data_IF_003295235260
#
_entry.id   IF_003295235260
#
_cell.length_a   1.000
_cell.length_b   1.000
_cell.length_c   1.000
_cell.angle_alpha   90.00
_cell.angle_beta   90.00
_cell.angle_gamma   90.00
#
_symmetry.space_group_name_H-M   'P 1'
#
loop_
_entity.id
_entity.type
_entity.pdbx_description
1 polymer ?
#
# COMPACT_ATOMS: atom_id res chain seq x y z
N UNK A 1 -102.32 -19.87 36.36
CA UNK A 1 -102.61 -18.52 36.78
C UNK A 1 -101.46 -18.06 36.87
N UNK A 2 -100.20 -17.26 36.48
CA UNK A 2 -100.57 -16.30 35.56
C UNK A 2 -100.19 -14.62 37.09
N UNK A 3 -99.13 -14.15 36.13
CA UNK A 3 -98.84 -12.92 36.39
C UNK A 3 -97.07 -12.57 35.78
N UNK A 4 -96.40 -12.52 34.38
CA UNK A 4 -96.27 -11.37 34.21
C UNK A 4 -95.83 -10.14 34.82
N UNK A 5 -94.54 -9.31 34.90
CA UNK A 5 -93.64 -8.99 33.55
C UNK A 5 -92.70 -8.06 34.59
N UNK A 6 -91.26 -7.77 33.63
CA UNK A 6 -90.98 -6.96 32.45
C UNK A 6 -89.95 -6.98 32.58
N UNK A 7 -88.81 -7.93 31.76
CA UNK A 7 -88.20 -7.02 30.17
C UNK A 7 -86.81 -5.97 30.51
N UNK A 8 -86.05 -6.38 30.03
CA UNK A 8 -84.75 -5.35 29.53
C UNK A 8 -83.64 -6.03 29.03
N UNK A 9 -83.88 -5.99 27.70
CA UNK A 9 -83.09 -6.93 26.63
C UNK A 9 -81.56 -5.85 26.58
N UNK A 10 -80.64 -7.09 26.68
CA UNK A 10 -79.38 -6.82 26.52
C UNK A 10 -78.88 -7.47 25.47
N UNK A 11 -78.69 -7.08 24.18
CA UNK A 11 -78.12 -7.61 23.14
C UNK A 11 -76.16 -8.02 23.51
N UNK A 12 -75.94 -9.17 22.99
CA UNK A 12 -75.08 -10.04 22.80
C UNK A 12 -73.69 -9.03 22.54
N UNK A 13 -72.68 -8.99 22.65
CA UNK A 13 -71.56 -8.17 22.23
C UNK A 13 -71.33 -8.54 20.86
N UNK A 14 -71.52 -7.70 20.37
CA UNK A 14 -70.61 -7.56 19.14
C UNK A 14 -69.68 -7.16 19.34
N UNK A 15 -68.42 -7.73 19.16
CA UNK A 15 -67.25 -7.66 19.72
C UNK A 15 -66.66 -8.06 18.29
N UNK A 16 -66.74 -6.87 17.64
CA UNK A 16 -65.61 -6.99 16.14
C UNK A 16 -64.32 -7.76 16.45
N UNK A 17 -64.06 -8.87 15.48
CA UNK A 17 -62.68 -9.75 15.43
C UNK A 17 -61.84 -8.58 14.17
N UNK A 18 -61.52 -7.76 15.58
CA UNK A 18 -59.72 -6.79 15.02
C UNK A 18 -58.88 -8.27 15.06
N UNK A 19 -59.24 -9.05 13.57
CA UNK A 19 -58.28 -9.57 13.21
C UNK A 19 -56.82 -8.31 13.58
N UNK A 20 -56.13 -8.77 14.58
CA UNK A 20 -54.79 -7.77 14.40
C UNK A 20 -54.25 -8.85 13.60
N UNK A 21 -54.61 -8.74 12.50
CA UNK A 21 -53.62 -9.23 11.27
C UNK A 21 -51.99 -8.11 11.52
N UNK A 22 -51.42 -9.06 12.74
CA UNK A 22 -49.71 -9.14 13.05
C UNK A 22 -49.31 -9.11 11.31
N UNK A 23 -49.15 -7.84 9.95
CA UNK A 23 -48.27 -8.21 9.83
C UNK A 23 -47.13 -7.22 10.31
N UNK A 24 -46.57 -8.21 10.77
CA UNK A 24 -45.18 -7.61 11.31
C UNK A 24 -44.30 -8.73 11.24
N UNK A 25 -43.70 -9.04 9.94
CA UNK A 25 -42.31 -9.62 9.79
C UNK A 25 -41.46 -10.51 10.20
N UNK A 26 -42.14 -12.23 10.07
CA UNK A 26 -41.27 -12.99 10.94
C UNK A 26 -39.57 -12.56 10.86
N UNK A 27 -39.12 -11.75 11.46
CA UNK A 27 -37.25 -11.68 11.46
C UNK A 27 -36.76 -12.60 12.44
N UNK A 28 -36.93 -13.55 11.76
CA UNK A 28 -36.15 -14.78 12.21
C UNK A 28 -34.87 -15.18 11.39
N UNK A 29 -34.54 -14.30 11.87
CA UNK A 29 -32.78 -14.10 11.74
C UNK A 29 -32.09 -14.83 13.29
N UNK A 30 -31.51 -15.83 12.43
CA UNK A 30 -30.79 -16.64 13.50
C UNK A 30 -29.18 -16.05 14.14
N UNK A 31 -29.45 -16.03 15.77
CA UNK A 31 -28.83 -14.96 16.47
C UNK A 31 -26.86 -16.01 16.18
N UNK A 32 -26.01 -15.14 15.43
CA UNK A 32 -24.86 -15.75 14.74
C UNK A 32 -23.71 -16.34 15.87
N UNK A 33 -23.90 -15.85 16.98
CA UNK A 33 -23.55 -16.51 18.16
C UNK A 33 -23.95 -17.55 18.84
N UNK A 34 -25.51 -18.11 17.88
CA UNK A 34 -25.54 -19.66 18.61
C UNK A 34 -24.98 -20.46 17.50
N UNK A 35 -24.49 -20.16 16.64
CA UNK A 35 -23.81 -21.11 15.51
C UNK A 35 -22.49 -21.82 16.36
N UNK A 36 -22.12 -22.96 16.07
CA UNK A 36 -20.99 -23.52 16.66
C UNK A 36 -20.15 -22.79 16.03
N UNK A 37 -18.60 -23.07 16.63
CA UNK A 37 -17.80 -22.04 16.31
C UNK A 37 -17.02 -22.28 15.07
N UNK A 38 -17.25 -23.59 14.65
CA UNK A 38 -16.70 -24.11 13.61
C UNK A 38 -17.63 -23.89 12.12
N UNK A 39 -19.14 -23.49 12.28
CA UNK A 39 -19.79 -22.78 11.47
C UNK A 39 -19.53 -21.42 11.07
N UNK A 40 -19.00 -20.50 12.29
CA UNK A 40 -18.78 -19.00 12.32
C UNK A 40 -17.56 -18.76 11.17
N UNK A 41 -16.94 -19.82 11.71
CA UNK A 41 -15.01 -19.90 11.13
C UNK A 41 -15.26 -19.91 9.21
N UNK A 42 -16.01 -20.90 8.97
CA UNK A 42 -16.83 -21.02 7.38
C UNK A 42 -17.17 -19.94 6.89
N UNK A 43 -18.07 -19.07 7.27
CA UNK A 43 -18.71 -17.57 7.59
C UNK A 43 -17.45 -16.72 7.23
N UNK A 44 -16.76 -16.99 8.23
CA UNK A 44 -15.52 -15.76 8.23
C UNK A 44 -14.71 -15.99 6.96
N UNK A 45 -14.54 -16.88 7.15
CA UNK A 45 -13.91 -17.88 5.82
C UNK A 45 -14.05 -17.00 4.33
N UNK A 46 -15.52 -17.63 4.12
CA UNK A 46 -16.55 -17.55 3.23
C UNK A 46 -16.58 -15.97 2.58
N UNK A 47 -16.85 -15.07 4.11
CA UNK A 47 -16.96 -13.49 3.36
C UNK A 47 -15.58 -12.99 3.25
N UNK A 48 -14.58 -13.49 3.62
CA UNK A 48 -12.95 -12.67 3.24
C UNK A 48 -12.54 -13.16 1.78
N UNK A 49 -12.97 -14.17 1.73
CA UNK A 49 -12.52 -14.99 0.44
C UNK A 49 -13.56 -14.02 -0.85
N UNK A 50 -14.92 -13.66 -0.74
CA UNK A 50 -15.86 -13.56 -1.48
C UNK A 50 -15.46 -11.77 -1.68
N UNK A 51 -14.51 -11.21 -0.82
CA UNK A 51 -14.47 -9.60 -0.99
C UNK A 51 -13.30 -9.62 -2.46
N UNK A 52 -13.71 -9.37 -3.26
CA UNK A 52 -13.12 -8.72 -4.74
C UNK A 52 -12.88 -7.50 -3.63
N UNK A 53 -11.00 -7.00 -3.84
CA UNK A 53 -10.42 -5.75 -2.99
C UNK A 53 -11.02 -4.95 -4.82
N UNK A 54 -11.97 -4.15 -4.10
CA UNK A 54 -11.95 -2.62 -5.01
C UNK A 54 -12.47 -1.41 -3.86
N UNK A 55 -11.92 -2.00 -2.56
CA UNK A 55 -12.29 -1.00 -2.06
C UNK A 55 -11.29 0.10 -1.42
N UNK A 56 -11.25 1.65 -2.24
CA UNK A 56 -10.36 2.66 -2.25
C UNK A 56 -10.93 3.54 -1.48
N UNK A 57 -9.97 3.38 -0.04
CA UNK A 57 -9.90 4.24 0.95
C UNK A 57 -9.11 3.49 1.79
N UNK A 58 -7.68 4.26 1.98
CA UNK A 58 -6.21 4.34 2.15
C UNK A 58 -6.57 4.74 3.95
N UNK A 59 -5.59 3.85 4.72
CA UNK A 59 -4.66 4.12 5.84
C UNK A 59 -4.41 4.88 6.07
N UNK A 60 -4.28 6.63 6.43
CA UNK A 60 -3.94 7.71 6.05
C UNK A 60 -3.36 8.03 7.36
N UNK A 61 -3.09 9.47 8.09
CA UNK A 61 -2.43 9.68 9.42
C UNK A 61 -3.51 9.94 10.54
N UNK A 62 -4.50 10.67 9.91
CA UNK A 62 -5.39 10.93 10.50
C UNK A 62 -6.23 9.76 11.43
N UNK A 63 -6.34 8.67 11.04
CA UNK A 63 -6.68 6.92 11.73
C UNK A 63 -5.69 6.89 12.53
N UNK A 64 -4.27 7.31 12.58
CA UNK A 64 -3.04 6.91 13.86
C UNK A 64 -3.80 8.41 15.14
N UNK A 65 -3.97 9.12 14.68
CA UNK A 65 -4.32 10.06 15.51
C UNK A 65 -5.27 9.57 17.03
N UNK A 66 -6.22 8.61 16.58
CA UNK A 66 -7.39 8.06 17.63
C UNK A 66 -7.50 6.56 17.45
N UNK A 67 -6.44 6.21 17.13
CA UNK A 67 -6.10 4.91 17.47
C UNK A 67 -5.94 4.29 18.19
N UNK A 68 -6.71 3.46 18.88
CA UNK A 68 -6.69 2.37 20.04
C UNK A 68 -6.71 0.81 19.46
N UNK A 69 -5.48 0.43 19.97
CA UNK A 69 -5.49 -1.36 19.43
C UNK A 69 -6.28 -1.83 19.91
N UNK A 70 -7.29 -2.19 19.23
CA UNK A 70 -8.51 -3.16 19.35
C UNK A 70 -8.68 -4.40 18.33
N UNK A 71 -9.51 -5.60 18.27
CA UNK A 71 -9.82 -6.28 17.15
C UNK A 71 -10.59 -5.57 16.51
N UNK A 72 -11.86 -4.65 16.91
CA UNK A 72 -12.80 -4.10 16.41
C UNK A 72 -12.01 -2.82 15.43
N UNK A 73 -11.11 -1.82 16.16
CA UNK A 73 -10.50 -1.17 15.62
C UNK A 73 -9.79 -1.42 14.50
N UNK A 74 -9.01 -2.55 14.61
CA UNK A 74 -8.01 -3.39 13.48
C UNK A 74 -9.04 -3.78 11.63
N UNK A 75 -10.30 -4.13 12.63
CA UNK A 75 -11.06 -4.79 11.49
C UNK A 75 -11.76 -3.68 10.51
N UNK A 76 -11.75 -2.52 11.48
CA UNK A 76 -12.24 -0.96 10.66
C UNK A 76 -11.40 -0.40 10.03
N UNK A 77 -10.03 -0.54 10.32
CA UNK A 77 -8.70 0.31 10.21
C UNK A 77 -8.58 -0.77 8.96
N UNK A 78 -8.77 -2.34 8.60
CA UNK A 78 -8.83 -2.82 7.67
C UNK A 78 -9.88 -2.97 6.61
N UNK A 79 -11.18 -2.09 6.85
CA UNK A 79 -12.28 -2.12 5.69
C UNK A 79 -13.19 -3.42 6.25
N UNK A 80 -12.88 -3.90 7.28
CA UNK A 80 -13.93 -5.07 7.18
C UNK A 80 -15.03 -5.12 8.65
N UNK A 81 -16.11 -3.60 8.27
CA UNK A 81 -17.20 -3.12 8.62
C UNK A 81 -17.93 -4.21 9.69
N UNK A 82 -18.41 -4.98 8.30
CA UNK A 82 -19.24 -5.85 8.56
C UNK A 82 -19.18 -7.00 9.92
N UNK A 83 -17.87 -7.37 10.04
CA UNK A 83 -17.68 -7.82 11.66
C UNK A 83 -17.80 -6.91 12.78
N UNK A 84 -18.12 -5.65 12.55
CA UNK A 84 -18.46 -4.94 14.35
C UNK A 84 -19.70 -5.46 14.78
N UNK A 85 -20.31 -6.38 14.92
CA UNK A 85 -21.20 -6.48 15.62
C UNK A 85 -21.06 -6.73 16.48
N UNK A 86 -20.11 -7.53 17.20
CA UNK A 86 -20.01 -7.76 18.44
C UNK A 86 -18.07 -7.81 18.65
N UNK A 87 -17.78 -7.23 20.12
CA UNK A 87 -16.65 -7.76 20.88
C UNK A 87 -15.95 -8.94 20.00
N UNK A 88 -16.76 -10.27 20.84
CA UNK A 88 -16.66 -11.74 20.06
C UNK A 88 -16.09 -12.22 18.73
N UNK A 89 -17.30 -11.81 18.05
CA UNK A 89 -17.13 -11.67 16.68
C UNK A 89 -16.08 -10.80 16.02
N UNK A 90 -15.39 -10.04 16.66
CA UNK A 90 -14.56 -9.12 15.82
C UNK A 90 -13.18 -9.71 16.00
N UNK A 91 -12.64 -10.23 17.42
CA UNK A 91 -11.75 -11.25 17.78
C UNK A 91 -11.68 -12.15 16.64
N UNK A 92 -13.07 -13.05 16.83
CA UNK A 92 -12.81 -14.08 15.99
C UNK A 92 -12.47 -13.79 14.38
N UNK A 93 -13.08 -12.76 14.31
CA UNK A 93 -12.67 -12.76 12.20
C UNK A 93 -10.96 -12.16 11.99
N UNK A 94 -11.14 -11.48 13.14
CA UNK A 94 -9.60 -10.55 13.43
C UNK A 94 -8.65 -12.33 13.11
N UNK A 95 -8.74 -12.90 13.96
CA UNK A 95 -8.18 -14.48 13.71
C UNK A 95 -7.86 -15.30 12.71
N UNK A 96 -9.29 -15.27 12.42
CA UNK A 96 -9.24 -15.87 10.84
C UNK A 96 -8.52 -14.93 9.81
N UNK A 97 -8.68 -13.81 9.78
CA UNK A 97 -8.30 -13.15 8.82
C UNK A 97 -6.78 -12.70 8.55
N UNK A 98 -6.36 -13.04 9.52
CA UNK A 98 -4.90 -13.16 9.95
C UNK A 98 -4.21 -13.81 9.92
N UNK A 99 -4.28 -15.03 10.21
CA UNK A 99 -4.16 -16.42 9.79
C UNK A 99 -4.58 -17.41 8.33
N UNK A 100 -5.28 -16.69 7.77
CA UNK A 100 -5.95 -17.71 6.74
C UNK A 100 -6.07 -16.82 5.40
N UNK A 101 -5.57 -15.30 5.62
CA UNK A 101 -6.09 -14.23 4.45
C UNK A 101 -5.76 -13.00 4.02
N UNK A 102 -5.19 -12.45 2.81
CA UNK A 102 -4.59 -11.68 2.50
C UNK A 102 -4.88 -10.54 3.31
N UNK A 103 -4.46 -9.81 3.83
CA UNK A 103 -4.63 -8.40 4.83
C UNK A 103 -3.77 -7.47 3.26
N UNK A 104 -4.57 -6.80 2.79
CA UNK A 104 -4.70 -5.37 2.42
C UNK A 104 -4.60 -4.26 2.81
N UNK A 105 -3.33 -3.79 2.58
CA UNK A 105 -3.22 -2.23 3.21
C UNK A 105 -2.56 -1.38 2.51
N UNK A 106 -3.38 -0.62 1.99
CA UNK A 106 -3.48 0.77 0.84
C UNK A 106 -2.62 1.63 2.10
N UNK A 107 -1.86 1.75 2.23
CA UNK A 107 -1.02 2.96 3.44
C UNK A 107 0.14 3.06 2.45
N UNK A 108 1.20 4.46 3.45
CA UNK A 108 2.50 4.91 3.22
C UNK A 108 3.00 4.00 4.28
N UNK A 109 4.29 3.97 3.99
CA UNK A 109 5.47 3.04 5.02
C UNK A 109 5.26 3.41 6.32
N UNK A 110 5.57 4.65 6.58
CA UNK A 110 5.62 5.62 7.73
C UNK A 110 3.91 5.15 8.53
N UNK A 111 2.89 5.52 7.96
CA UNK A 111 1.84 4.64 8.35
C UNK A 111 1.39 3.45 8.56
N UNK A 112 1.93 2.54 8.02
CA UNK A 112 1.61 1.51 8.06
C UNK A 112 2.98 0.64 9.59
N UNK A 113 4.02 1.20 9.48
CA UNK A 113 4.91 0.78 10.65
C UNK A 113 4.06 1.18 11.80
N UNK A 114 3.53 2.97 12.04
CA UNK A 114 3.47 3.28 12.94
C UNK A 114 1.72 2.63 13.78
N UNK A 115 1.17 1.94 12.50
CA UNK A 115 0.27 1.56 12.79
C UNK A 115 0.28 0.10 13.63
N UNK A 116 1.42 -0.69 12.88
CA UNK A 116 1.54 -1.94 13.48
C UNK A 116 2.47 -1.63 14.98
N UNK A 117 3.10 -0.79 14.96
CA UNK A 117 3.96 -0.24 16.72
C UNK A 117 2.16 -0.44 17.69
N UNK A 118 1.85 0.65 17.04
CA UNK A 118 0.38 0.70 17.69
C UNK A 118 -0.03 -0.41 18.65
N UNK A 119 -0.11 -1.43 17.72
CA UNK A 119 -1.06 -2.84 17.62
C UNK A 119 0.10 -3.39 18.59
N UNK A 120 1.06 -3.53 18.51
CA UNK A 120 2.11 -4.23 19.48
C UNK A 120 2.20 -3.64 21.00
N UNK A 121 1.64 -2.73 21.32
CA UNK A 121 1.69 -2.34 22.57
C UNK A 121 1.97 -3.14 23.89
N UNK A 122 2.99 -2.70 24.75
CA UNK A 122 3.44 -3.51 25.52
C UNK A 122 2.51 -4.36 26.90
N UNK A 123 2.29 -5.23 26.84
CA UNK A 123 1.35 -6.24 27.61
C UNK A 123 0.12 -6.12 27.27
N UNK A 124 -0.28 -6.11 25.88
CA UNK A 124 -1.85 -5.81 24.94
C UNK A 124 -1.57 -7.53 24.65
N UNK A 125 -2.88 -8.27 24.29
CA UNK A 125 -3.09 -9.30 23.15
C UNK A 125 -2.03 -8.93 21.59
N UNK A 126 -1.96 -7.90 21.42
CA UNK A 126 -1.83 -7.24 19.81
C UNK A 126 -0.47 -7.66 19.68
N UNK A 127 0.89 -8.07 19.99
CA UNK A 127 1.70 -9.12 19.93
C UNK A 127 1.69 -10.45 19.54
N UNK A 128 0.52 -11.05 19.81
CA UNK A 128 -0.14 -12.21 19.50
C UNK A 128 -0.70 -12.40 18.00
N UNK A 129 -1.27 -10.89 17.81
CA UNK A 129 -2.29 -10.74 16.70
C UNK A 129 -0.97 -10.60 15.79
N UNK A 130 -0.13 -9.55 15.53
CA UNK A 130 0.72 -9.52 14.70
C UNK A 130 1.57 -11.20 14.17
N UNK A 131 1.78 -11.54 15.10
CA UNK A 131 2.05 -12.98 15.01
C UNK A 131 1.40 -13.77 14.31
N UNK A 132 0.10 -13.44 14.15
CA UNK A 132 -0.99 -14.77 13.47
C UNK A 132 -1.24 -13.55 12.06
N UNK A 133 -0.77 -12.64 11.73
CA UNK A 133 -0.60 -12.01 10.51
C UNK A 133 0.44 -12.52 9.56
N UNK A 134 -0.50 -13.40 8.73
CA UNK A 134 0.97 -14.48 7.45
C UNK A 134 0.89 -13.93 6.52
N UNK A 135 0.10 -13.14 5.66
CA UNK A 135 -0.06 -12.57 4.24
C UNK A 135 -0.39 -10.75 4.42
N UNK A 136 0.25 -10.32 3.50
CA UNK A 136 -0.40 -9.00 3.79
C UNK A 136 0.15 -8.57 1.66
N UNK A 137 -0.71 -7.37 1.49
CA UNK A 137 -1.11 -6.85 0.18
C UNK A 137 -0.79 -6.12 0.40
N UNK A 138 0.82 -4.88 -0.13
CA UNK A 138 0.66 -3.54 -0.09
C UNK A 138 0.27 -2.42 -0.92
N UNK A 139 -0.59 -1.68 -1.46
CA UNK A 139 -0.77 -0.13 -2.00
C UNK A 139 -0.67 0.78 -1.68
N UNK A 140 -0.05 1.56 -2.59
CA UNK A 140 -0.27 3.20 -1.42
C UNK A 140 -0.95 4.23 -3.12
N UNK A 141 -2.21 4.06 -2.77
CA UNK A 141 -3.28 4.57 -3.80
C UNK A 141 -2.84 6.37 -3.85
N UNK A 142 -2.03 6.86 -1.90
CA UNK A 142 -2.42 8.25 -2.13
C UNK A 142 -0.51 8.52 -2.01
N UNK A 143 0.29 7.99 -3.00
CA UNK A 143 1.68 8.26 -2.83
C UNK A 143 2.35 10.11 -2.74
N UNK A 144 2.96 10.28 -1.72
CA UNK A 144 3.12 11.76 -1.32
C UNK A 144 3.66 12.63 -2.73
N UNK A 145 3.18 14.07 -2.59
CA UNK A 145 3.66 14.60 -3.47
C UNK A 145 5.23 14.94 -2.94
N UNK A 146 6.74 14.66 -3.47
CA UNK A 146 7.95 14.55 -3.53
C UNK A 146 8.32 15.76 -3.27
N UNK A 147 7.29 16.75 -4.59
CA UNK A 147 7.81 18.39 -4.31
C UNK A 147 7.76 18.70 -2.65
N UNK A 148 7.00 18.41 -1.79
CA UNK A 148 6.79 18.61 -0.17
C UNK A 148 7.24 18.10 0.73
N UNK A 149 8.20 16.86 0.12
CA UNK A 149 9.06 15.97 0.82
C UNK A 149 10.32 16.41 1.66
N UNK A 150 10.76 16.24 3.03
CA UNK A 150 9.83 16.26 4.06
C UNK A 150 8.74 17.09 4.00
N UNK A 151 7.86 17.00 4.83
CA UNK A 151 7.33 18.13 5.14
C UNK A 151 6.90 19.30 6.14
N UNK A 152 8.38 18.97 6.71
CA UNK A 152 8.87 20.45 7.32
C UNK A 152 8.96 21.77 6.78
N UNK A 153 7.96 22.42 7.35
CA UNK A 153 7.42 23.94 7.40
C UNK A 153 8.51 24.67 8.27
N UNK A 154 9.59 24.60 8.24
CA UNK A 154 9.99 25.16 10.15
C UNK A 154 11.26 26.19 9.28
N UNK A 155 10.72 26.70 8.66
CA UNK A 155 10.90 28.38 7.70
C UNK A 155 10.44 29.24 7.55
N UNK A 156 9.20 28.98 7.49
CA UNK A 156 7.93 30.11 7.18
C UNK A 156 8.17 30.01 5.32
N UNK A 157 8.99 29.48 4.84
CA UNK A 157 8.57 29.59 2.92
C UNK A 157 7.52 29.33 2.97
N UNK A 158 6.70 30.21 2.26
CA UNK A 158 5.20 30.03 1.88
C UNK A 158 5.74 29.74 0.14
N UNK A 159 5.75 28.53 -0.04
CA UNK A 159 5.91 28.28 -1.39
C UNK A 159 4.92 27.80 -1.99
N UNK A 160 3.92 28.98 -1.62
CA UNK A 160 2.72 28.86 -2.32
C UNK A 160 2.73 29.16 -4.20
N UNK A 161 2.96 28.11 -4.62
CA UNK A 161 2.74 28.71 -6.18
C UNK A 161 1.47 27.76 -7.08
N UNK A 162 0.36 28.19 -6.96
CA UNK A 162 -0.46 27.56 -7.66
C UNK A 162 0.50 27.46 -9.54
N UNK A 163 1.04 26.78 -9.70
CA UNK A 163 1.34 27.11 -10.96
C UNK A 163 1.15 25.29 -11.86
N UNK A 164 -0.07 25.97 -12.40
CA UNK A 164 -0.20 25.22 -14.15
C UNK A 164 0.65 25.10 -14.24
N UNK A 165 1.46 24.04 -15.22
CA UNK A 165 1.87 23.94 -16.47
C UNK A 165 2.28 22.84 -16.49
N UNK A 166 1.86 21.96 -17.78
CA UNK A 166 2.70 20.96 -18.59
C UNK A 166 3.49 20.08 -18.08
N UNK A 167 3.59 19.83 -16.80
CA UNK A 167 4.17 18.49 -15.73
C UNK A 167 3.35 17.61 -15.41
N UNK A 168 3.22 16.31 -16.47
CA UNK A 168 3.16 14.70 -15.29
C UNK A 168 1.37 15.21 -15.01
N UNK A 169 0.99 14.61 -16.54
CA UNK A 169 -0.87 14.20 -16.00
C UNK A 169 -0.39 12.86 -15.51
N UNK A 170 -0.42 12.36 -14.10
CA UNK A 170 0.11 10.90 -14.13
C UNK A 170 -1.94 10.64 -14.02
N UNK A 171 -2.10 9.83 -15.02
CA UNK A 171 -3.44 9.93 -15.10
C UNK A 171 -4.56 9.15 -13.80
N UNK A 172 -3.66 8.80 -12.74
CA UNK A 172 -3.85 8.25 -11.64
C UNK A 172 -4.21 9.41 -10.71
N UNK A 173 -3.31 10.25 -10.76
CA UNK A 173 -3.49 11.86 -10.00
C UNK A 173 -4.80 12.86 -10.33
N UNK A 174 -5.01 12.58 -11.62
CA UNK A 174 -6.14 12.97 -12.43
C UNK A 174 -7.40 12.32 -12.48
N UNK A 175 -7.39 10.75 -11.85
CA UNK A 175 -8.57 9.98 -11.03
C UNK A 175 -8.62 10.41 -9.68
N UNK A 176 -7.60 11.51 -9.07
CA UNK A 176 -8.23 11.82 -7.86
C UNK A 176 -8.51 13.56 -8.50
N UNK A 177 -8.35 14.15 -9.29
CA UNK A 177 -8.64 15.41 -9.58
C UNK A 177 -10.31 15.71 -10.38
N UNK A 178 -11.33 15.01 -9.66
CA UNK A 178 -12.67 15.07 -10.45
C UNK A 178 -12.86 16.46 -9.43
N UNK A 179 -12.25 16.92 -8.34
CA UNK A 179 -12.50 18.14 -7.64
C UNK A 179 -12.08 19.36 -8.19
N UNK A 180 -12.95 19.89 -8.48
CA UNK A 180 -13.66 21.25 -8.38
C UNK A 180 -14.18 21.86 -7.37
N UNK A 181 -13.67 22.33 -6.54
CA UNK A 181 -14.40 23.07 -5.35
C UNK A 181 -13.49 23.18 -3.92
N UNK A 182 -13.01 24.79 -4.03
CA UNK A 182 -12.83 25.44 -2.90
C UNK A 182 -12.92 24.75 -1.67
N UNK A 183 -11.49 24.16 -0.89
CA UNK A 183 -11.40 23.41 0.29
C UNK A 183 -10.05 24.41 1.20
N UNK A 184 -10.97 24.48 2.54
CA UNK A 184 -10.18 24.93 3.36
C UNK A 184 -9.00 24.14 3.70
N UNK A 185 -8.06 24.77 3.41
CA UNK A 185 -6.24 24.15 3.86
C UNK A 185 -6.41 23.11 5.12
N UNK A 186 -6.81 23.87 6.37
CA UNK A 186 -7.20 23.39 7.62
C UNK A 186 -7.89 22.30 7.61
N UNK A 187 -8.95 21.70 6.84
CA UNK A 187 -9.45 20.45 7.40
C UNK A 187 -8.87 19.34 7.28
N UNK A 188 -8.20 18.81 8.11
CA UNK A 188 -7.42 17.73 8.60
C UNK A 188 -7.95 16.61 8.86
N UNK A 189 -9.29 16.98 9.32
CA UNK A 189 -10.04 15.80 9.99
C UNK A 189 -11.57 15.38 9.11
N UNK A 190 -11.99 16.76 8.17
CA UNK A 190 -13.43 16.62 7.13
C UNK A 190 -13.28 15.80 5.80
N UNK A 191 -14.32 16.11 4.93
CA UNK A 191 -14.50 15.26 3.66
C UNK A 191 -13.22 16.09 2.69
N UNK A 192 -12.67 17.04 2.79
CA UNK A 192 -11.22 17.77 1.82
C UNK A 192 -10.07 17.06 2.34
N UNK A 193 -10.07 16.19 3.45
CA UNK A 193 -8.56 16.03 3.57
C UNK A 193 -7.70 14.94 2.61
N UNK A 194 -6.20 15.72 2.51
CA UNK A 194 -5.50 14.69 1.79
C UNK A 194 -4.45 14.65 2.73
N UNK A 195 -3.72 13.34 2.83
CA UNK A 195 -2.49 13.21 3.55
C UNK A 195 -1.36 14.12 3.37
N UNK A 196 -1.33 14.28 1.81
CA UNK A 196 -0.20 15.53 1.50
C UNK A 196 0.26 16.86 2.26
N UNK A 197 -1.10 17.36 2.81
CA UNK A 197 -1.61 18.53 3.30
C UNK A 197 -1.29 18.56 4.79
N UNK A 198 -1.45 17.02 5.64
CA UNK A 198 -1.57 17.15 6.91
C UNK A 198 -0.78 17.54 7.35
N UNK A 199 -0.65 18.15 8.52
CA UNK A 199 0.13 19.29 9.69
C UNK A 199 0.84 18.89 9.90
N UNK A 200 2.57 19.05 10.18
CA UNK A 200 3.43 18.44 10.51
C UNK A 200 3.79 18.90 12.00
N UNK A 201 3.07 19.85 12.69
CA UNK A 201 2.89 20.06 13.92
C UNK A 201 2.72 19.35 14.97
N UNK A 202 2.52 18.12 14.57
CA UNK A 202 2.14 16.99 15.26
C UNK A 202 3.27 15.84 14.67
N UNK A 203 4.79 16.18 15.62
CA UNK A 203 5.78 15.31 14.96
C UNK A 203 5.52 13.50 15.75
N UNK A 204 4.19 13.72 15.72
CA UNK A 204 4.70 12.08 16.52
C UNK A 204 4.14 11.41 15.26
N UNK A 205 3.24 11.90 14.14
CA UNK A 205 2.93 11.48 13.01
C UNK A 205 3.70 11.63 11.74
N UNK A 206 4.66 11.89 12.18
CA UNK A 206 5.85 11.52 11.03
C UNK A 206 7.26 11.12 11.46
N UNK A 207 8.11 10.82 10.54
CA UNK A 207 9.14 10.42 10.70
C UNK A 207 10.19 11.63 11.10
N UNK A 208 11.14 11.28 12.50
CA UNK A 208 11.69 12.55 13.21
C UNK A 208 13.11 12.72 12.10
N UNK A 209 13.01 13.96 11.46
CA UNK A 209 13.37 14.40 10.30
C UNK A 209 14.76 15.37 10.74
N UNK A 210 15.29 14.72 12.11
CA UNK A 210 16.50 15.58 13.25
C UNK A 210 17.12 15.39 11.12
N UNK A 211 17.16 16.60 10.77
CA UNK A 211 18.67 17.22 9.77
C UNK A 211 19.69 16.44 10.76
N UNK A 212 20.80 15.42 9.88
CA UNK A 212 22.41 15.52 10.15
C UNK A 212 22.63 16.82 10.38
N UNK A 213 23.14 17.50 11.41
CA UNK A 213 23.84 19.03 11.40
C UNK A 213 24.82 18.98 9.98
N UNK A 214 24.39 19.48 8.83
CA UNK A 214 25.35 19.69 7.58
C UNK A 214 26.24 20.53 8.86
N UNK A 215 27.70 19.35 8.90
CA UNK A 215 28.83 19.80 9.00
C UNK A 215 29.34 20.58 7.78
N UNK A 216 28.55 22.20 7.13
CA UNK A 216 29.05 22.66 6.72
C UNK A 216 30.42 23.15 7.39
N UNK A 217 31.83 23.19 6.78
CA UNK A 217 33.04 23.70 7.83
C UNK A 217 32.67 25.38 7.49
N UNK A 218 32.04 25.80 8.65
CA UNK A 218 32.59 27.22 8.62
C UNK A 218 33.56 27.66 8.20
N UNK A 219 33.95 28.43 6.83
CA UNK A 219 35.09 28.49 6.46
C UNK A 219 35.47 29.64 7.25
N UNK A 220 36.79 29.68 7.85
CA UNK A 220 37.48 30.89 9.30
C UNK A 220 37.21 32.04 9.02
N UNK A 221 36.90 32.83 7.81
CA UNK A 221 36.61 33.76 7.19
C UNK A 221 35.30 34.17 6.58
N UNK A 222 34.11 33.13 7.21
CA UNK A 222 32.80 33.71 6.74
C UNK A 222 32.03 32.66 7.76
N UNK A 223 32.11 33.64 9.12
CA UNK A 223 31.06 33.71 10.43
C UNK A 223 30.15 33.18 10.49
N UNK A 224 29.72 34.23 8.89
CA UNK A 224 28.00 34.35 8.96
C UNK A 224 27.21 33.34 7.47
N UNK A 225 28.40 32.80 6.90
CA UNK A 225 27.25 32.17 5.80
C UNK A 225 27.30 33.19 4.61
N UNK A 226 27.59 34.43 4.83
CA UNK A 226 27.27 35.19 3.71
C UNK A 226 28.07 35.11 2.41
N UNK A 227 28.77 34.48 2.34
CA UNK A 227 29.95 34.90 1.11
C UNK A 227 29.41 33.43 0.11
N UNK A 228 28.51 32.44 0.42
CA UNK A 228 27.46 31.75 -0.37
C UNK A 228 26.36 32.24 -0.97
N UNK A 229 25.76 33.34 0.09
CA UNK A 229 24.37 33.67 0.30
C UNK A 229 24.69 34.66 -1.06
N UNK A 230 24.11 35.17 -1.80
CA UNK A 230 23.64 35.97 -2.93
C UNK A 230 21.91 36.34 -3.14
N UNK A 231 21.44 37.28 -2.39
CA UNK A 231 19.94 36.86 -1.95
C UNK A 231 19.47 37.83 -3.23
N UNK A 232 20.00 38.20 -4.26
CA UNK A 232 19.23 38.94 -5.28
C UNK A 232 19.89 37.68 -6.83
N UNK A 233 18.82 36.95 -6.61
CA UNK A 233 18.61 35.85 -7.97
C UNK A 233 19.32 36.89 -9.66
N UNK A 234 19.67 36.42 -10.29
CA UNK A 234 19.95 37.06 -11.20
C UNK A 234 18.47 37.53 -12.23
N UNK A 235 18.08 39.04 -12.16
CA UNK A 235 17.08 39.29 -12.74
C UNK A 235 16.73 38.82 -14.26
N UNK A 236 17.82 38.21 -14.90
CA UNK A 236 17.83 37.66 -16.49
C UNK A 236 17.32 36.30 -16.68
N UNK A 237 17.52 35.50 -15.28
CA UNK A 237 16.94 34.01 -15.20
C UNK A 237 15.94 33.76 -14.68
N UNK A 238 14.67 33.70 -15.26
CA UNK A 238 13.78 33.19 -14.29
C UNK A 238 13.93 32.03 -13.78
N UNK A 239 12.90 32.38 -12.60
CA UNK A 239 13.46 31.66 -11.32
C UNK A 239 12.86 29.96 -12.20
N UNK A 240 13.64 29.04 -12.15
CA UNK A 240 13.69 27.88 -12.51
C UNK A 240 12.96 27.47 -10.92
N UNK A 241 11.48 27.02 -11.26
CA UNK A 241 10.52 26.88 -10.67
C UNK A 241 9.86 25.72 -10.03
N UNK A 242 10.34 24.73 -11.03
CA UNK A 242 10.01 23.14 -11.00
C UNK A 242 11.20 22.54 -10.01
N UNK A 243 10.77 21.51 -9.31
CA UNK A 243 11.71 20.43 -9.05
C UNK A 243 12.48 19.46 -9.93
N UNK A 244 13.65 19.33 -9.93
CA UNK A 244 14.11 19.11 -11.07
C UNK A 244 13.99 17.08 -11.11
N UNK A 245 14.01 16.37 -11.94
CA UNK A 245 14.27 15.63 -11.73
C UNK A 245 15.29 14.25 -10.72
N UNK A 246 16.24 15.05 -10.94
CA UNK A 246 17.39 14.82 -9.92
C UNK A 246 16.96 15.12 -8.36
N UNK A 247 16.43 16.19 -8.40
CA UNK A 247 15.59 16.61 -7.21
C UNK A 247 14.42 15.77 -6.41
N UNK A 248 13.27 15.37 -7.32
CA UNK A 248 12.38 14.32 -7.29
C UNK A 248 13.13 12.91 -7.27
N UNK A 249 14.43 12.49 -7.41
CA UNK A 249 15.03 10.68 -6.97
C UNK A 249 15.91 11.19 -5.72
N UNK A 250 16.46 12.44 -5.18
CA UNK A 250 16.66 12.38 -3.72
C UNK A 250 16.27 12.33 -3.03
N UNK A 251 15.21 13.27 -3.13
CA UNK A 251 13.74 12.88 -2.17
C UNK A 251 13.06 11.71 -1.97
N UNK A 252 13.18 10.91 -3.17
CA UNK A 252 12.55 9.73 -3.01
C UNK A 252 13.94 8.76 -1.95
N UNK A 253 15.13 8.94 -2.42
CA UNK A 253 16.07 8.21 -1.86
C UNK A 253 15.71 8.66 -0.06
N UNK A 254 15.11 9.55 0.16
CA UNK A 254 15.06 10.37 1.63
C UNK A 254 14.03 9.70 1.48
N UNK A 255 12.71 9.06 1.04
CA UNK A 255 11.69 8.77 1.70
C UNK A 255 12.14 7.15 1.81
N UNK A 256 12.76 6.62 0.83
CA UNK A 256 12.89 5.13 1.27
C UNK A 256 14.03 5.16 2.66
N UNK A 257 14.53 6.20 2.56
CA UNK A 257 15.90 6.05 4.44
C UNK A 257 14.73 5.89 5.13
N UNK A 258 14.07 6.84 4.95
CA UNK A 258 13.24 7.36 6.35
C UNK A 258 11.80 6.69 6.72
N UNK A 259 11.50 6.18 5.41
CA UNK A 259 9.87 5.49 5.49
C UNK A 259 10.59 3.88 5.76
N UNK A 260 10.45 3.75 4.32
CA UNK A 260 10.59 2.56 3.56
C UNK A 260 11.23 1.44 4.27
N UNK A 261 12.94 1.81 4.52
CA UNK A 261 13.82 0.55 4.82
C UNK A 261 13.32 0.57 6.69
N UNK A 262 13.01 1.26 7.50
CA UNK A 262 12.66 0.95 8.66
C UNK A 262 11.42 0.15 8.99
N UNK A 263 10.39 0.32 7.49
CA UNK A 263 9.21 -0.43 7.59
C UNK A 263 9.75 -2.10 7.94
N UNK A 264 10.64 -2.41 6.78
CA UNK A 264 11.27 -3.61 6.24
C UNK A 264 12.04 -4.13 7.12
N UNK A 265 12.76 -3.29 7.75
CA UNK A 265 13.16 -3.86 9.40
C UNK A 265 12.58 -4.02 10.36
N UNK A 266 11.23 -3.61 10.22
CA UNK A 266 10.54 -4.04 11.71
C UNK A 266 9.63 -4.82 11.02
N UNK A 267 8.95 -5.20 9.80
CA UNK A 267 8.65 -6.68 9.03
C UNK A 267 9.43 -7.80 9.58
N UNK A 268 10.85 -7.78 9.41
CA UNK A 268 11.78 -8.64 9.17
C UNK A 268 12.28 -8.75 11.01
N UNK A 269 11.13 -8.33 12.22
CA UNK A 269 11.33 -8.84 12.96
C UNK A 269 10.89 -9.97 13.83
N UNK A 270 11.23 -10.74 15.00
CA UNK A 270 10.17 -12.11 15.68
C UNK A 270 9.28 -11.36 16.15
N UNK A 271 8.75 -10.13 15.79
CA UNK A 271 7.20 -9.90 15.77
C UNK A 271 6.27 -10.25 14.69
N UNK A 272 6.78 -10.64 14.02
CA UNK A 272 5.62 -11.09 12.86
C UNK A 272 6.28 -12.72 12.34
N UNK A 273 5.22 -13.41 11.34
CA UNK A 273 5.63 -14.77 11.06
C UNK A 273 4.70 -14.42 9.60
N UNK A 274 5.16 -13.84 9.02
CA UNK A 274 5.16 -13.23 7.73
C UNK A 274 5.39 -14.00 6.78
N UNK A 275 4.85 -15.23 6.12
CA UNK A 275 4.69 -15.85 5.06
C UNK A 275 5.01 -15.33 3.66
N UNK A 276 4.06 -14.53 3.73
CA UNK A 276 4.04 -13.50 1.92
C UNK A 276 3.66 -12.24 2.07
N UNK A 277 4.72 -11.30 1.42
CA UNK A 277 3.89 -10.29 0.85
C UNK A 277 4.06 -10.27 -0.59
N UNK A 278 3.08 -8.98 -1.04
CA UNK A 278 1.82 -9.20 -2.08
C UNK A 278 2.10 -7.54 -2.40
N UNK A 279 3.00 -7.10 -3.62
CA UNK A 279 3.58 -5.67 -3.91
C UNK A 279 2.91 -5.73 -5.46
N UNK A 280 2.62 -4.62 -5.76
CA UNK A 280 2.17 -3.83 -7.52
C UNK A 280 3.21 -3.12 -7.72
N UNK A 281 4.20 -3.99 -9.08
CA UNK A 281 4.46 -3.49 -9.95
C UNK A 281 3.94 -2.83 -11.69
N UNK A 282 4.08 -1.54 -11.94
CA UNK A 282 3.42 -1.56 -12.94
C UNK A 282 4.67 -1.34 -14.17
N UNK A 283 3.70 -1.39 -15.52
CA UNK A 283 4.80 -0.56 -16.70
C UNK A 283 4.04 0.22 -17.75
N UNK A 284 4.59 0.97 -18.14
CA UNK A 284 3.89 1.96 -19.36
C UNK A 284 4.03 1.58 -20.82
N UNK A 285 3.17 2.60 -21.30
CA UNK A 285 2.99 2.41 -22.70
C UNK A 285 4.09 2.78 -23.65
N UNK A 286 4.76 1.96 -24.97
CA UNK A 286 5.63 2.15 -25.65
C UNK A 286 6.53 3.93 -25.61
N UNK A 287 4.76 4.65 -25.98
CA UNK A 287 5.03 6.20 -26.89
C UNK A 287 5.73 7.42 -25.05
N UNK A 288 4.77 6.77 -24.13
CA UNK A 288 5.36 7.51 -22.63
C UNK A 288 6.78 7.08 -22.66
N UNK A 289 7.24 5.90 -22.46
CA UNK A 289 8.30 5.12 -22.37
C UNK A 289 9.26 5.98 -23.09
N UNK A 290 9.37 6.22 -24.19
CA UNK A 290 9.98 6.69 -25.48
C UNK A 290 10.31 8.44 -25.32
N UNK A 291 9.22 9.19 -25.01
CA UNK A 291 8.95 10.25 -24.49
C UNK A 291 9.68 10.46 -23.45
N UNK A 292 9.83 10.19 -22.25
CA UNK A 292 10.00 10.40 -20.91
C UNK A 292 11.63 9.89 -21.13
N UNK A 293 12.01 8.68 -21.72
CA UNK A 293 13.37 8.76 -22.23
C UNK A 293 13.93 9.77 -22.70
N UNK A 294 13.37 10.35 -23.71
CA UNK A 294 14.32 11.61 -24.28
C UNK A 294 14.35 13.05 -23.20
N UNK A 295 12.64 13.09 -22.85
CA UNK A 295 12.81 14.37 -21.98
C UNK A 295 13.13 14.22 -20.73
N UNK A 296 14.18 13.44 -20.10
CA UNK A 296 14.63 13.18 -18.90
C UNK A 296 15.37 11.73 -18.87
N UNK A 297 16.88 11.74 -19.31
CA UNK A 297 17.24 10.95 -19.19
C UNK A 297 17.45 10.26 -17.84
N UNK A 298 17.63 9.24 -17.69
CA UNK A 298 17.87 8.22 -16.44
C UNK A 298 16.52 8.12 -15.88
N UNK A 299 14.92 8.54 -16.04
CA UNK A 299 14.37 8.73 -15.25
C UNK A 299 13.17 7.89 -16.13
N UNK A 300 13.21 7.52 -17.29
CA UNK A 300 12.18 7.00 -18.07
C UNK A 300 10.58 6.44 -17.45
N UNK A 301 10.70 6.22 -15.87
CA UNK A 301 10.20 5.19 -15.21
C UNK A 301 9.17 6.44 -14.80
N UNK A 302 8.05 5.91 -14.31
CA UNK A 302 6.95 7.15 -13.37
C UNK A 302 7.59 7.36 -11.39
N UNK A 303 7.41 8.01 -11.17
CA UNK A 303 7.85 8.37 -9.79
C UNK A 303 6.96 7.32 -8.94
N UNK A 304 5.67 7.03 -8.64
CA UNK A 304 4.48 5.61 -8.83
C UNK A 304 5.91 4.40 -8.79
N UNK A 305 6.07 4.26 -10.07
CA UNK A 305 6.93 2.85 -10.31
C UNK A 305 8.28 2.47 -9.98
N UNK A 306 9.16 3.99 -10.13
CA UNK A 306 10.35 3.92 -9.07
C UNK A 306 10.36 3.51 -7.69
N UNK A 307 9.13 4.45 -6.77
CA UNK A 307 9.03 3.94 -5.43
C UNK A 307 8.63 2.55 -5.44
N UNK A 308 7.77 1.70 -6.29
CA UNK A 308 7.40 0.17 -6.00
C UNK A 308 8.57 -0.58 -6.26
N UNK A 309 9.44 0.02 -7.24
CA UNK A 309 10.82 -0.53 -7.29
C UNK A 309 11.75 -0.42 -6.18
N UNK A 310 11.89 0.21 -5.90
CA UNK A 310 12.23 0.20 -4.02
C UNK A 310 11.44 -0.43 -3.38
N UNK A 311 10.24 -0.80 -3.28
CA UNK A 311 9.74 -1.64 -1.97
C UNK A 311 10.02 -3.24 -2.50
N UNK A 312 10.07 -3.48 -3.78
CA UNK A 312 9.94 -4.78 -4.39
C UNK A 312 11.29 -4.91 -4.05
N UNK A 313 12.48 -4.45 -4.29
CA UNK A 313 14.12 -4.55 -3.88
C UNK A 313 14.19 -5.11 -2.04
N UNK A 314 13.67 -3.86 -1.14
CA UNK A 314 13.38 -4.17 -0.35
C UNK A 314 12.71 -5.58 0.38
N UNK A 315 11.70 -6.05 -0.43
CA UNK A 315 10.72 -7.14 -0.07
C UNK A 315 11.77 -8.39 -0.17
N UNK A 316 12.52 -8.39 -1.35
CA UNK A 316 13.49 -9.48 -2.03
C UNK A 316 14.49 -9.64 -1.27
N UNK A 317 15.01 -8.44 -0.91
CA UNK A 317 16.46 -8.57 0.27
C UNK A 317 15.98 -9.10 1.43
N UNK A 318 14.49 -8.63 2.09
CA UNK A 318 14.00 -9.28 3.15
C UNK A 318 13.72 -10.95 2.72
N UNK A 319 13.29 -11.54 1.20
CA UNK A 319 13.61 -12.94 1.40
C UNK A 319 15.14 -13.61 1.00
N UNK A 320 15.55 -13.04 0.56
CA UNK A 320 17.22 -13.31 -0.06
C UNK A 320 18.07 -13.61 1.13
N UNK A 321 17.42 -12.82 2.46
CA UNK A 321 18.40 -12.87 3.74
C UNK A 321 18.63 -13.92 4.17
N UNK A 322 19.99 -14.58 4.62
CA UNK A 322 20.15 -16.11 5.13
C UNK A 322 19.66 -16.60 6.08
N UNK A 323 18.22 -17.49 6.49
CA UNK A 323 18.04 -18.02 7.52
C UNK A 323 18.92 -18.72 8.45
N UNK A 324 19.18 -17.77 10.02
CA UNK A 324 20.13 -18.10 10.31
C UNK A 324 19.24 -18.22 12.01
N UNK A 325 19.03 -20.26 11.88
CA UNK A 325 18.53 -20.25 13.13
C UNK A 325 19.47 -20.06 14.20
N UNK A 326 18.85 -18.85 15.36
CA UNK A 326 19.22 -18.44 16.96
C UNK A 326 19.70 -17.31 16.12
N UNK A 327 19.71 -16.59 15.41
CA UNK A 327 19.94 -15.07 15.62
C UNK A 327 18.69 -14.23 15.56
N UNK A 328 18.19 -13.26 15.98
CA UNK A 328 16.97 -12.63 16.08
C UNK A 328 16.70 -11.62 14.56
N UNK A 329 17.53 -12.36 13.56
CA UNK A 329 17.75 -11.53 12.49
C UNK A 329 16.85 -12.20 10.94
N UNK A 330 16.78 -13.48 11.56
CA UNK A 330 16.04 -14.49 10.64
C UNK A 330 14.66 -14.57 10.04
N UNK A 331 14.38 -14.03 8.50
CA UNK A 331 12.93 -14.06 8.26
C UNK A 331 12.08 -15.25 8.37
N UNK A 332 11.19 -15.07 8.51
CA UNK A 332 10.28 -16.71 8.48
C UNK A 332 9.76 -16.16 6.88
N UNK A 333 9.60 -15.10 6.27
CA UNK A 333 8.83 -14.62 4.40
C UNK A 333 9.61 -15.99 4.01
N UNK A 334 8.27 -16.88 3.28
CA UNK A 334 8.65 -17.91 1.95
C UNK A 334 8.58 -16.73 1.04
N UNK A 335 7.46 -16.50 0.69
CA UNK A 335 7.41 -15.82 -0.76
C UNK A 335 7.41 -14.27 -0.94
N UNK A 336 7.61 -13.78 -1.79
CA UNK A 336 6.97 -12.22 -2.25
C UNK A 336 6.76 -12.56 -3.61
N UNK A 337 4.86 -11.93 -3.87
CA UNK A 337 4.32 -12.21 -4.93
C UNK A 337 4.18 -10.71 -5.77
N UNK A 338 4.70 -10.61 -6.80
CA UNK A 338 4.60 -9.53 -7.36
C UNK A 338 3.93 -9.18 -8.60
N UNK A 339 2.22 -8.41 -8.47
CA UNK A 339 1.29 -8.46 -9.36
C UNK A 339 1.73 -7.13 -10.19
N UNK A 340 1.91 -7.38 -11.81
CA UNK A 340 3.06 -7.13 -12.86
C UNK A 340 1.69 -6.50 -13.54
N UNK A 341 1.10 -5.21 -14.07
CA UNK A 341 -0.08 -4.63 -14.18
C UNK A 341 0.34 -3.50 -15.39
N UNK A 342 -0.40 -3.20 -16.69
CA UNK A 342 -0.28 -1.72 -16.98
C UNK A 342 -0.42 -1.23 -15.74
N UNK A 343 -0.21 0.45 -16.33
CA UNK A 343 -0.45 1.36 -15.21
C UNK A 343 -1.56 2.41 -15.63
N UNK A 344 -2.16 1.75 -17.17
CA UNK A 344 -3.37 2.40 -17.22
C UNK A 344 -3.86 2.03 -18.84
N UNK A 345 -4.87 2.28 -19.48
CA UNK A 345 -5.32 2.01 -21.03
C UNK A 345 -4.53 1.95 -21.78
N UNK A 346 -3.48 2.81 -21.91
CA UNK A 346 -2.51 3.07 -23.01
C UNK A 346 -1.42 1.77 -23.03
N UNK A 347 -0.87 1.81 -21.77
CA UNK A 347 0.26 0.46 -21.06
C UNK A 347 -0.42 -0.49 -21.96
N UNK A 348 -1.73 -0.78 -21.83
CA UNK A 348 -2.68 -1.98 -22.21
C UNK A 348 -2.80 -2.83 -23.63
N UNK A 349 -2.70 -1.07 -24.42
CA UNK A 349 -2.73 -0.86 -25.84
C UNK A 349 -1.67 -0.98 -26.46
N UNK A 350 -0.88 -0.73 -26.07
CA UNK A 350 0.43 -0.10 -26.54
C UNK A 350 1.77 -0.42 -25.34
N UNK A 351 2.11 -1.70 -25.25
CA UNK A 351 2.89 -2.26 -24.10
C UNK A 351 4.46 -1.85 -24.45
N UNK A 352 5.18 -1.16 -23.49
CA UNK A 352 6.27 -1.35 -23.53
C UNK A 352 7.24 -3.28 -23.37
N UNK A 353 6.52 -3.70 -22.68
CA UNK A 353 6.18 -4.83 -21.81
C UNK A 353 5.52 -6.01 -22.66
N UNK A 354 5.93 -7.04 -23.41
CA UNK A 354 5.37 -8.47 -23.79
C UNK A 354 5.62 -9.56 -22.57
N UNK A 355 4.18 -9.58 -21.96
CA UNK A 355 3.42 -10.17 -20.75
C UNK A 355 3.83 -11.80 -20.95
N UNK A 356 3.49 -12.20 -22.32
CA UNK A 356 4.08 -13.75 -22.52
C UNK A 356 5.37 -14.35 -22.93
N UNK A 357 6.07 -13.27 -23.24
CA UNK A 357 7.37 -13.28 -23.05
C UNK A 357 7.96 -13.59 -21.94
N UNK A 358 7.51 -12.56 -20.84
CA UNK A 358 7.69 -12.32 -19.71
C UNK A 358 7.69 -14.10 -18.94
N UNK A 359 6.41 -14.86 -19.54
CA UNK A 359 6.29 -15.72 -18.73
C UNK A 359 6.99 -17.06 -18.95
N UNK A 360 8.05 -16.65 -20.46
CA UNK A 360 8.22 -18.10 -21.28
C UNK A 360 9.64 -18.11 -20.89
N UNK A 361 9.99 -16.56 -21.18
CA UNK A 361 11.70 -16.26 -20.69
C UNK A 361 12.03 -16.02 -19.24
N UNK A 362 10.86 -15.69 -18.41
CA UNK A 362 11.36 -14.88 -17.24
C UNK A 362 11.68 -13.54 -16.82
N UNK A 363 11.48 -13.31 -15.69
CA UNK A 363 12.03 -11.90 -15.12
C UNK A 363 13.31 -11.39 -15.13
N UNK A 364 14.65 -12.36 -15.06
CA UNK A 364 15.34 -12.43 -15.21
C UNK A 364 16.32 -11.52 -15.93
N UNK A 365 16.14 -11.26 -16.95
CA UNK A 365 16.65 -11.06 -18.13
C UNK A 365 18.48 -11.86 -18.81
N UNK A 366 18.66 -13.36 -18.76
CA UNK A 366 19.27 -13.56 -18.76
C UNK A 366 20.61 -13.92 -19.88
N UNK A 367 19.87 -13.55 -20.87
CA UNK A 367 20.62 -13.48 -22.26
C UNK A 367 20.10 -12.59 -22.82
N UNK A 368 20.64 -12.24 -23.91
CA UNK A 368 20.50 -11.09 -25.12
C UNK A 368 19.99 -12.21 -26.25
N UNK A 369 18.89 -12.25 -26.68
CA UNK A 369 18.27 -13.48 -27.69
C UNK A 369 19.41 -13.47 -28.47
N UNK A 370 19.91 -14.98 -28.55
CA UNK A 370 20.02 -15.42 -30.17
C UNK A 370 19.41 -15.20 -31.21
N UNK A 371 20.00 -14.51 -32.40
CA UNK A 371 19.15 -13.69 -33.32
C UNK A 371 18.59 -12.65 -33.35
N UNK A 372 18.32 -12.03 -32.38
CA UNK A 372 17.58 -10.54 -32.17
C UNK A 372 18.85 -10.11 -31.61
N UNK A 373 19.66 -8.97 -32.67
CA UNK A 373 20.55 -8.11 -32.32
C UNK A 373 20.31 -7.08 -31.33
N UNK A 374 18.98 -6.47 -31.05
CA UNK A 374 18.54 -5.43 -30.29
C UNK A 374 17.50 -5.93 -29.20
N UNK A 375 17.77 -5.86 -28.01
CA UNK A 375 16.92 -5.55 -26.92
C UNK A 375 16.32 -4.56 -27.11
N UNK A 376 14.54 -5.48 -26.85
CA UNK A 376 13.74 -4.22 -27.22
C UNK A 376 13.77 -3.19 -26.08
N UNK A 377 13.69 -1.38 -26.62
CA UNK A 377 13.68 -0.78 -26.19
C UNK A 377 12.82 -0.47 -25.21
N UNK A 378 13.24 -0.62 -23.85
CA UNK A 378 12.06 -0.46 -22.66
C UNK A 378 12.08 -1.46 -22.18
N UNK A 379 11.83 -2.99 -22.87
CA UNK A 379 11.02 -4.38 -22.13
C UNK A 379 11.54 -4.21 -20.98
N UNK A 380 10.86 -4.63 -20.13
CA UNK A 380 11.30 -4.99 -18.44
C UNK A 380 12.22 -3.78 -17.86
N UNK A 381 11.85 -3.07 -18.05
CA UNK A 381 12.50 -1.69 -17.28
C UNK A 381 12.24 -1.82 -16.11
N UNK A 382 10.98 -2.25 -15.37
CA UNK A 382 10.73 -1.90 -13.92
C UNK A 382 11.77 -3.09 -12.93
N UNK A 383 11.79 -4.15 -14.08
CA UNK A 383 12.66 -5.72 -13.03
C UNK A 383 13.87 -5.17 -13.35
N UNK A 384 14.57 -4.98 -14.52
CA UNK A 384 15.38 -4.44 -14.42
C UNK A 384 16.31 -3.01 -13.16
N UNK A 385 15.39 -2.14 -13.26
CA UNK A 385 15.54 -1.46 -11.84
C UNK A 385 15.58 -1.93 -10.92
N UNK A 386 14.55 -3.18 -10.61
CA UNK A 386 14.70 -3.84 -9.54
C UNK A 386 16.51 -4.71 -9.02
N UNK A 387 16.72 -5.72 -9.79
CA UNK A 387 17.67 -6.28 -10.00
C UNK A 387 19.05 -5.45 -9.90
N UNK A 388 19.21 -3.76 -10.64
CA UNK A 388 19.76 -3.19 -10.05
C UNK A 388 19.99 -2.36 -8.82
N UNK A 389 18.47 -1.90 -7.97
CA UNK A 389 18.49 -1.71 -6.42
C UNK A 389 18.85 -3.25 -5.27
N UNK A 390 18.35 -3.83 -6.23
CA UNK A 390 19.31 -5.21 -5.13
C UNK A 390 20.65 -5.15 -5.53
N UNK A 391 21.13 -5.34 -6.39
CA UNK A 391 22.89 -5.00 -6.68
C UNK A 391 23.81 -4.01 -6.45
N UNK A 392 22.81 -2.38 -6.07
CA UNK A 392 23.76 -1.47 -5.30
C UNK A 392 23.67 -1.95 -3.74
N UNK A 393 22.84 -2.19 -3.56
CA UNK A 393 22.44 -2.60 -2.01
C UNK A 393 22.93 -3.78 -1.25
N UNK A 394 23.72 -4.93 -2.14
CA UNK A 394 24.45 -6.25 -1.63
C UNK A 394 26.13 -6.18 -2.04
N UNK A 395 26.87 -6.36 -0.95
CA UNK A 395 27.78 -6.37 -1.32
C UNK A 395 28.54 -7.61 -2.17
N UNK A 396 29.75 -7.45 -2.75
CA UNK A 396 30.42 -8.07 -3.72
C UNK A 396 30.28 -9.85 -3.09
N UNK A 397 31.11 -9.81 -2.03
CA UNK A 397 30.57 -11.35 -1.38
C UNK A 397 29.49 -11.65 -1.15
N UNK A 398 28.27 -10.97 -0.30
CA UNK A 398 27.15 -11.68 -0.60
C UNK A 398 26.46 -12.21 -1.84
N UNK A 399 26.49 -11.56 -3.03
CA UNK A 399 26.60 -11.52 -3.87
C UNK A 399 26.81 -13.20 -4.72
N UNK A 400 28.08 -13.38 -3.92
CA UNK A 400 29.30 -14.27 -4.55
C UNK A 400 27.99 -15.77 -3.93
N UNK A 401 27.69 -15.60 -2.78
CA UNK A 401 27.12 -16.37 -1.86
C UNK A 401 25.60 -17.13 -2.01
N UNK A 402 25.09 -15.30 -2.40
CA UNK A 402 23.05 -15.69 -3.29
C UNK A 402 23.71 -16.14 -4.51
N UNK A 403 24.89 -16.28 -5.63
CA UNK A 403 24.80 -16.75 -6.96
C UNK A 403 23.85 -16.04 -7.91
N UNK A 404 23.70 -16.13 -9.39
CA UNK A 404 23.16 -15.51 -10.21
C UNK A 404 21.81 -14.62 -9.82
N UNK A 405 20.98 -15.57 -9.52
CA UNK A 405 19.25 -14.74 -9.41
C UNK A 405 19.39 -14.36 -7.59
N UNK A 406 20.74 -14.18 -7.15
CA UNK A 406 20.49 -14.10 -5.58
C UNK A 406 19.69 -14.91 -4.92
N UNK A 407 19.80 -16.74 -5.01
CA UNK A 407 19.36 -17.58 -4.47
C UNK A 407 17.81 -17.77 -4.43
N UNK A 408 17.11 -16.81 -5.18
CA UNK A 408 15.27 -17.20 -5.59
C UNK A 408 15.31 -17.74 -7.00
N UNK A 409 14.33 -18.20 -7.02
CA UNK A 409 13.32 -19.05 -8.40
C UNK A 409 12.18 -18.02 -8.02
N UNK A 410 11.58 -18.26 -9.61
CA UNK A 410 10.29 -17.17 -9.80
C UNK A 410 9.42 -17.92 -10.57
N UNK A 411 7.94 -17.98 -9.83
CA UNK A 411 7.00 -18.95 -11.12
C UNK A 411 5.77 -17.67 -11.35
N UNK A 412 5.91 -17.90 -12.71
CA UNK A 412 5.25 -16.54 -13.33
C UNK A 412 3.97 -17.25 -13.64
N UNK A 413 2.64 -16.92 -13.56
CA UNK A 413 1.50 -16.64 -13.82
C UNK A 413 0.67 -15.72 -14.80
N UNK A 414 0.35 -16.23 -16.10
CA UNK A 414 -0.51 -15.48 -16.58
C UNK A 414 -1.67 -15.07 -16.44
N UNK A 415 -2.73 -13.96 -16.26
CA UNK A 415 -3.48 -13.85 -15.92
C UNK A 415 -4.15 -12.93 -17.02
N UNK A 416 -5.07 -13.45 -17.79
CA UNK A 416 -5.43 -12.50 -18.62
C UNK A 416 -6.58 -11.46 -18.20
N UNK A 417 -7.35 -10.60 -18.80
CA UNK A 417 -8.43 -9.71 -18.67
C UNK A 417 -9.35 -10.21 -18.81
N UNK A 418 -10.43 -10.50 -18.30
CA UNK A 418 -11.84 -10.65 -18.77
C UNK A 418 -12.73 -9.77 -19.31
N UNK A 419 -12.43 -8.37 -19.59
CA UNK A 419 -13.26 -7.05 -19.51
C UNK A 419 -13.66 -6.34 -18.59
N UNK A 420 -13.84 -7.26 -17.23
CA UNK A 420 -14.67 -6.37 -16.72
C UNK A 420 -13.82 -5.46 -15.77
N UNK A 421 -14.08 -3.98 -16.26
CA UNK A 421 -14.05 -2.58 -15.27
C UNK A 421 -14.07 -2.49 -14.12
N UNK A 422 -15.15 -3.21 -13.66
CA UNK A 422 -15.36 -3.03 -12.07
C UNK A 422 -14.24 -3.55 -11.18
N UNK A 423 -13.58 -4.59 -11.95
CA UNK A 423 -12.49 -5.28 -11.27
C UNK A 423 -11.15 -4.25 -10.71
N UNK A 424 -11.28 -2.86 -11.46
CA UNK A 424 -10.03 -2.06 -11.09
C UNK A 424 -8.96 -2.65 -12.43
N UNK A 425 -8.47 -3.63 -12.96
CA UNK A 425 -7.78 -4.26 -13.71
C UNK A 425 -7.99 -3.45 -15.25
N UNK A 426 -6.88 -3.25 -15.71
CA UNK A 426 -6.65 -2.39 -17.35
C UNK A 426 -6.28 -3.19 -18.09
N UNK A 427 -5.76 -4.13 -18.09
CA UNK A 427 -4.96 -5.47 -19.20
C UNK A 427 -4.84 -6.45 -18.44
N UNK A 428 -4.49 -6.83 -19.73
CA UNK A 428 -3.47 -8.32 -18.97
C UNK A 428 -2.55 -8.23 -17.62
N UNK A 429 -2.36 -9.19 -16.99
CA UNK A 429 -1.40 -9.37 -15.81
C UNK A 429 -0.37 -10.55 -15.27
N UNK A 430 0.48 -10.04 -15.27
CA UNK A 430 1.19 -11.63 -14.79
C UNK A 430 1.63 -11.40 -13.19
N UNK A 431 1.12 -12.71 -12.67
CA UNK A 431 1.48 -13.06 -11.36
C UNK A 431 2.92 -13.40 -10.98
N UNK A 432 3.97 -12.90 -10.12
CA UNK A 432 5.24 -13.75 -10.24
C UNK A 432 5.81 -13.99 -8.87
N UNK A 433 5.79 -14.95 -8.20
CA UNK A 433 5.83 -15.53 -7.00
C UNK A 433 7.86 -15.80 -7.06
N UNK A 434 7.92 -15.27 -6.38
CA UNK A 434 9.43 -15.57 -5.87
C UNK A 434 9.64 -16.07 -4.21
N UNK A 435 10.44 -16.96 -4.72
CA UNK A 435 10.73 -17.99 -3.16
C UNK A 435 12.17 -18.06 -3.32
N UNK A 436 12.60 -19.14 -2.17
CA UNK A 436 13.96 -19.47 -2.45
C UNK A 436 14.38 -20.26 -3.16
N UNK A 437 15.69 -20.56 -3.79
CA UNK A 437 15.75 -21.86 -4.07
C UNK A 437 16.67 -22.92 -3.24
N UNK A 438 16.01 -23.64 -3.15
CA UNK A 438 16.66 -25.01 -2.36
C UNK A 438 17.67 -25.46 -2.94
N UNK A 439 18.02 -25.34 -3.85
CA UNK A 439 19.00 -26.32 -4.52
C UNK A 439 20.20 -25.73 -4.07
N UNK A 440 20.03 -23.91 -3.87
CA UNK A 440 21.52 -23.28 -3.51
C UNK A 440 21.71 -23.65 -2.13
N UNK A 441 20.55 -23.67 -1.70
CA UNK A 441 20.74 -23.47 0.47
C UNK A 441 21.91 -24.96 0.51
N UNK A 442 21.62 -26.22 0.05
CA UNK A 442 21.93 -27.41 0.14
C UNK A 442 23.99 -27.70 -0.06
N UNK A 443 24.28 -26.64 -0.77
CA UNK A 443 25.60 -26.28 -1.53
C UNK A 443 26.51 -25.50 -0.53
N UNK A 444 25.98 -24.39 0.22
CA UNK A 444 26.79 -23.73 1.29
C UNK A 444 26.91 -24.58 2.58
#
# INVERSE_FOLDING_TARGET
>A
MAATSTSGCIDPPVGTEQIEREDAVSSHVFPFLRLPRELRDQIYDYTFAAQELSIDRAIERRHLKYFKPSAAAILLVTRHNYFLLNRQVAREALEILFKNHTVYLSCGPFVLKALLEKIEEPNGPGRQWLKWLKKIELDWLTLPNLQHYPPDREEGRDVWYWEHDQVEVDVDYVRGAYYSGHYDEYDHEGKSYDDNFYDASNSSLYPSFRQTATTQSSSANDPFGFAGHYPFADPTRDPVREASAADIATKLDLLVSMEVTPLFTYLASSTFNLDSITLPLRFISRGSHQSRSVSRPGFALPLKIRYWVQVCVHALLMLASPHTEGTSTSTPLQEVRVKYAPVDIWASMEPTDDLRRIVDAGVWFDSPEEGQEVEREGEGEAFRAVWEGMRARTTHEERKKLGRRWGLKADITFLPWDGDMDSGRVGDEVEIVFSRDEHVAMAG
#
